data_IF_377459986758
#
_entry.id   IF_377459986758
#
_cell.length_a   1.000
_cell.length_b   1.000
_cell.length_c   1.000
_cell.angle_alpha   90.00
_cell.angle_beta   90.00
_cell.angle_gamma   90.00
#
_symmetry.space_group_name_H-M   'P 1'
#
loop_
_entity.id
_entity.type
_entity.pdbx_description
1 polymer ?
#
# COMPACT_ATOMS: atom_id res chain seq x y z
N UNK A 1 23.25 67.99 11.18
CA UNK A 1 22.67 67.29 10.73
C UNK A 1 22.92 65.87 10.38
N UNK A 2 23.13 65.39 11.71
CA UNK A 2 22.98 63.93 11.75
C UNK A 2 21.89 62.76 11.81
N UNK A 3 21.73 62.30 10.93
CA UNK A 3 20.44 61.58 10.88
C UNK A 3 20.47 59.73 11.67
N UNK A 4 19.99 59.60 13.01
CA UNK A 4 20.09 58.18 12.96
C UNK A 4 18.56 57.29 12.20
N UNK A 5 19.40 56.08 11.53
CA UNK A 5 18.53 55.46 10.83
C UNK A 5 18.23 54.31 11.74
N UNK A 6 17.16 54.28 12.52
CA UNK A 6 17.24 52.97 13.14
C UNK A 6 16.55 51.83 12.68
N UNK A 7 17.87 51.07 12.67
CA UNK A 7 17.53 49.76 12.19
C UNK A 7 16.77 48.67 13.17
N UNK A 8 15.37 48.48 12.72
CA UNK A 8 14.25 47.86 13.76
C UNK A 8 14.45 45.91 12.86
N UNK A 9 15.35 45.13 13.50
CA UNK A 9 15.24 44.05 13.41
C UNK A 9 14.00 43.37 13.91
N UNK A 10 13.05 43.06 12.73
CA UNK A 10 12.46 41.62 13.05
C UNK A 10 12.70 40.33 13.33
N UNK A 11 13.06 39.87 14.28
CA UNK A 11 13.31 38.71 14.95
C UNK A 11 12.24 37.97 14.58
N UNK A 12 11.96 37.09 13.51
CA UNK A 12 11.11 35.79 12.93
C UNK A 12 11.15 34.49 14.10
N UNK A 13 10.46 34.54 14.81
CA UNK A 13 10.13 33.70 15.70
C UNK A 13 9.76 32.29 14.57
N UNK A 14 10.58 30.77 14.14
CA UNK A 14 10.08 30.31 14.28
C UNK A 14 9.79 28.91 14.83
N UNK A 15 8.26 29.01 15.68
CA UNK A 15 7.53 28.18 16.37
C UNK A 15 7.87 26.57 15.45
N UNK A 16 9.03 25.86 15.80
CA UNK A 16 9.01 24.54 15.68
C UNK A 16 8.09 23.82 15.95
N UNK A 17 6.32 23.29 15.40
CA UNK A 17 5.30 22.46 16.30
C UNK A 17 6.33 21.60 16.89
N UNK A 18 6.36 21.55 17.85
CA UNK A 18 6.87 20.03 18.40
C UNK A 18 6.06 18.78 18.07
N UNK A 19 6.91 17.66 17.39
CA UNK A 19 6.38 16.42 17.13
C UNK A 19 5.46 15.61 18.01
N UNK A 20 3.75 15.38 17.68
CA UNK A 20 2.98 14.78 18.73
C UNK A 20 3.80 13.77 19.15
N UNK A 21 4.26 13.52 20.68
CA UNK A 21 5.09 12.40 21.03
C UNK A 21 3.71 10.76 21.52
N UNK A 22 4.09 9.89 20.62
CA UNK A 22 3.69 8.14 21.27
C UNK A 22 4.13 7.37 22.17
N UNK A 23 4.02 7.65 23.32
CA UNK A 23 4.85 6.92 24.20
C UNK A 23 4.64 5.22 24.32
N UNK A 24 5.03 4.43 24.12
CA UNK A 24 4.71 2.86 23.73
C UNK A 24 4.29 2.64 25.43
N UNK A 25 3.52 2.10 25.27
CA UNK A 25 3.06 1.10 26.39
C UNK A 25 3.85 0.72 27.46
N UNK A 26 4.15 0.71 28.64
CA UNK A 26 5.08 0.32 29.42
C UNK A 26 5.12 -1.32 29.72
N UNK A 27 5.86 -1.96 29.97
CA UNK A 27 5.88 -3.17 30.58
C UNK A 27 5.13 -3.33 31.98
N UNK A 28 4.51 -4.22 32.12
CA UNK A 28 3.23 -4.17 33.30
C UNK A 28 2.18 -3.19 33.56
N UNK A 29 1.95 -2.21 32.55
CA UNK A 29 0.94 -1.91 32.30
C UNK A 29 -0.24 -2.49 31.82
N UNK A 30 -1.52 -2.10 32.23
CA UNK A 30 -2.72 -2.74 31.53
C UNK A 30 -3.18 -2.57 30.48
N UNK A 31 -3.71 -3.89 29.56
CA UNK A 31 -4.22 -3.09 28.69
C UNK A 31 -5.35 -2.42 28.27
N UNK A 32 -4.98 -0.88 27.40
CA UNK A 32 -5.76 0.10 27.82
C UNK A 32 -7.34 -0.49 26.61
N UNK A 33 -8.64 -0.34 27.26
CA UNK A 33 -9.47 -0.59 26.73
C UNK A 33 -9.66 -0.25 25.05
N UNK A 34 -10.57 -0.53 24.36
CA UNK A 34 -11.20 -0.89 22.84
C UNK A 34 -12.04 -1.33 22.77
N UNK A 35 -13.17 -0.37 21.68
CA UNK A 35 -14.31 -1.04 20.87
C UNK A 35 -14.36 -0.16 19.32
N UNK A 36 -13.58 -1.49 18.47
CA UNK A 36 -12.99 -0.92 17.38
C UNK A 36 -14.01 -2.43 16.49
N UNK A 37 -14.53 -1.53 14.90
CA UNK A 37 -14.77 -2.03 13.86
C UNK A 37 -14.24 -2.88 13.30
N UNK A 38 -14.55 -4.53 12.98
CA UNK A 38 -13.37 -5.19 12.73
C UNK A 38 -14.25 -5.22 10.95
N UNK A 39 -13.46 -6.09 10.20
CA UNK A 39 -13.43 -6.80 8.80
C UNK A 39 -14.84 -7.84 8.74
N UNK A 40 -15.29 -7.98 10.02
CA UNK A 40 -16.26 -9.13 10.36
C UNK A 40 -18.03 -8.66 10.42
N UNK A 41 -17.50 -7.12 10.24
CA UNK A 41 -18.64 -5.79 10.52
C UNK A 41 -19.34 -5.71 11.55
N UNK A 42 -18.39 -6.67 12.85
CA UNK A 42 -18.32 -6.30 14.48
C UNK A 42 -18.03 -5.37 15.27
N UNK A 43 -18.34 -4.56 16.18
CA UNK A 43 -17.52 -4.29 16.89
C UNK A 43 -16.79 -4.83 18.22
N UNK A 44 -15.68 -5.04 17.87
CA UNK A 44 -14.92 -5.87 18.97
C UNK A 44 -14.48 -5.45 20.31
N UNK A 45 -14.66 -5.64 21.19
CA UNK A 45 -14.15 -5.07 22.50
C UNK A 45 -13.10 -5.87 23.83
N UNK A 46 -12.20 -5.31 24.19
CA UNK A 46 -11.31 -5.91 24.48
C UNK A 46 -11.41 -6.98 25.83
N UNK A 47 -12.48 -6.87 26.20
CA UNK A 47 -13.33 -7.37 27.35
C UNK A 47 -13.79 -9.13 26.97
N UNK A 48 -14.12 -8.91 25.12
CA UNK A 48 -14.57 -10.20 24.79
C UNK A 48 -13.09 -11.09 24.85
N UNK A 49 -12.07 -10.85 24.87
CA UNK A 49 -10.73 -11.57 25.13
C UNK A 49 -10.49 -12.35 25.69
N UNK A 50 -11.59 -11.93 26.97
CA UNK A 50 -11.18 -12.40 28.82
C UNK A 50 -11.20 -13.65 29.04
N UNK A 51 -11.64 -14.59 28.34
CA UNK A 51 -11.42 -15.89 28.10
C UNK A 51 -10.15 -16.91 27.77
N UNK A 52 -9.02 -16.14 27.43
CA UNK A 52 -8.13 -15.93 27.05
C UNK A 52 -6.89 -15.98 28.08
N UNK A 53 -5.77 -17.36 28.61
CA UNK A 53 -4.56 -16.69 29.33
C UNK A 53 -3.70 -15.82 28.82
N UNK A 54 -3.74 -15.64 27.26
CA UNK A 54 -2.42 -14.74 26.74
C UNK A 54 -3.25 -14.42 25.40
N UNK A 55 -3.23 -13.08 25.25
CA UNK A 55 -3.89 -11.84 24.27
C UNK A 55 -2.87 -11.61 23.75
N UNK A 56 -2.82 -11.76 22.28
CA UNK A 56 -1.20 -10.98 21.40
C UNK A 56 -2.60 -9.83 20.82
N UNK A 57 -2.27 -8.84 20.75
CA UNK A 57 -2.73 -7.51 19.71
C UNK A 57 -1.47 -6.94 18.84
N UNK A 58 -1.43 -7.40 17.48
CA UNK A 58 -0.64 -7.28 16.72
C UNK A 58 -1.16 -5.60 15.82
N UNK A 59 -0.42 -4.54 15.97
CA UNK A 59 -0.72 -3.48 15.32
C UNK A 59 0.43 -3.72 13.63
N UNK A 60 -0.68 -3.74 12.45
CA UNK A 60 -0.07 -4.00 11.65
C UNK A 60 -0.93 -3.36 10.09
N UNK A 61 -0.35 -3.38 9.29
CA UNK A 61 -1.24 -2.43 7.85
C UNK A 61 -1.30 -3.29 6.76
N UNK A 62 -1.98 -3.08 5.64
CA UNK A 62 -2.03 -3.90 4.65
C UNK A 62 -1.27 -2.97 3.52
N UNK A 63 -0.29 -1.72 3.48
CA UNK A 63 0.29 -1.14 2.42
C UNK A 63 1.60 -1.73 2.82
N UNK A 64 2.24 -1.37 4.34
CA UNK A 64 3.95 -1.68 4.54
C UNK A 64 4.42 -2.56 3.86
N UNK A 65 5.18 -3.07 3.27
CA UNK A 65 6.10 -4.05 2.49
C UNK A 65 6.69 -4.99 3.41
N UNK A 66 6.84 -4.51 4.75
CA UNK A 66 7.34 -5.33 6.03
C UNK A 66 6.17 -6.04 6.54
N UNK A 67 4.94 -5.04 6.55
CA UNK A 67 3.59 -6.06 7.38
C UNK A 67 2.97 -7.03 6.78
N UNK A 68 3.38 -7.06 5.23
CA UNK A 68 2.64 -8.09 4.76
C UNK A 68 3.57 -8.95 4.54
N UNK A 69 4.88 -9.41 4.65
CA UNK A 69 6.23 -10.22 5.29
C UNK A 69 5.71 -11.36 5.80
N UNK A 70 4.96 -10.63 7.09
CA UNK A 70 4.84 -11.05 8.09
C UNK A 70 3.29 -11.08 7.98
N UNK A 71 2.41 -11.17 7.45
CA UNK A 71 0.73 -11.76 7.25
C UNK A 71 0.70 -13.36 7.21
N UNK A 72 1.44 -13.87 6.67
CA UNK A 72 1.68 -15.77 6.57
C UNK A 72 1.97 -15.67 8.09
N UNK A 73 2.93 -15.41 8.79
CA UNK A 73 3.39 -16.22 10.03
C UNK A 73 2.49 -15.46 11.13
N UNK A 74 1.68 -14.36 11.30
CA UNK A 74 0.54 -13.89 12.14
C UNK A 74 -0.12 -15.01 11.87
N UNK A 75 -0.75 -15.71 10.39
CA UNK A 75 -2.44 -16.47 10.06
C UNK A 75 -1.20 -17.85 11.15
N UNK A 76 -0.12 -17.91 10.61
CA UNK A 76 0.80 -19.40 11.26
C UNK A 76 0.59 -19.43 12.76
N UNK A 77 0.42 -18.03 13.24
CA UNK A 77 1.11 -18.48 15.30
C UNK A 77 -0.95 -18.14 15.34
N UNK A 78 -1.80 -18.21 14.68
CA UNK A 78 -3.17 -18.44 15.05
C UNK A 78 -3.29 -19.98 15.29
N UNK A 79 -2.66 -20.89 14.59
CA UNK A 79 -2.86 -22.11 14.17
C UNK A 79 -1.65 -22.77 14.94
N UNK A 80 -0.49 -22.58 15.13
CA UNK A 80 0.14 -23.11 15.95
C UNK A 80 -0.02 -23.67 17.60
N UNK A 81 -1.07 -22.27 17.91
CA UNK A 81 -1.89 -22.28 19.40
C UNK A 81 -3.10 -22.49 19.21
N UNK A 82 -3.86 -22.99 18.38
CA UNK A 82 -5.27 -23.42 18.25
C UNK A 82 -5.39 -24.82 19.05
N UNK A 83 -6.91 -24.76 20.25
CA UNK A 83 -6.96 -25.08 21.07
C UNK A 83 -5.46 -24.81 22.49
N UNK A 84 -5.01 -23.83 22.16
CA UNK A 84 -4.20 -23.31 23.76
C UNK A 84 -5.09 -22.34 24.20
N UNK A 85 -4.94 -21.58 25.41
CA UNK A 85 -5.23 -20.26 26.27
C UNK A 85 -4.93 -19.19 25.41
N UNK A 86 -5.30 -18.76 24.43
CA UNK A 86 -4.51 -17.87 23.12
C UNK A 86 -5.34 -17.11 22.50
N UNK A 87 -5.25 -15.82 22.07
CA UNK A 87 -6.05 -15.16 21.35
C UNK A 87 -5.15 -13.94 20.57
N UNK A 88 -5.08 -14.09 19.76
CA UNK A 88 -4.48 -13.24 18.80
C UNK A 88 -5.00 -12.25 17.90
N UNK A 89 -5.19 -10.59 18.04
CA UNK A 89 -6.34 -9.56 17.36
C UNK A 89 -5.01 -8.46 16.51
N UNK A 90 -5.27 -8.24 15.58
CA UNK A 90 -4.43 -7.60 14.53
C UNK A 90 -5.37 -6.38 14.80
N UNK A 91 -4.96 -4.84 14.76
CA UNK A 91 -5.04 -3.57 14.59
C UNK A 91 -4.52 -3.14 13.46
N UNK A 92 -5.06 -2.55 13.03
CA UNK A 92 -4.92 -1.57 11.52
C UNK A 92 -4.69 0.31 12.39
N UNK A 93 -3.70 0.60 12.31
CA UNK A 93 -3.44 1.97 12.81
C UNK A 93 -3.82 3.34 11.87
N UNK A 94 -3.80 3.06 10.87
CA UNK A 94 -3.47 4.34 9.76
C UNK A 94 -4.67 4.58 10.18
N UNK A 95 -4.10 6.19 9.59
CA UNK A 95 -5.43 7.30 8.88
C UNK A 95 -4.89 7.21 7.48
N UNK A 96 -5.90 6.86 6.74
CA UNK A 96 -6.07 6.62 5.40
C UNK A 96 -5.78 8.12 4.68
N UNK A 97 -6.07 9.25 5.62
CA UNK A 97 -5.85 10.60 4.72
C UNK A 97 -3.91 10.92 5.16
N UNK A 98 -3.73 10.06 5.74
CA UNK A 98 -2.39 10.40 5.87
C UNK A 98 -1.52 9.08 5.33
N UNK A 99 -1.97 8.55 4.44
CA UNK A 99 -1.32 7.50 3.80
C UNK A 99 -0.80 8.18 2.26
N UNK A 100 0.40 7.84 1.75
CA UNK A 100 0.91 8.88 0.35
C UNK A 100 0.62 7.82 -0.48
N UNK A 101 0.50 8.18 -1.49
CA UNK A 101 0.28 7.27 -3.18
C UNK A 101 1.94 6.75 -3.24
N UNK A 102 3.28 7.28 -2.70
CA UNK A 102 3.97 6.53 -3.21
C UNK A 102 4.31 5.53 -2.11
N UNK A 103 3.75 5.82 -1.07
CA UNK A 103 3.72 4.39 0.06
C UNK A 103 2.93 3.34 -0.44
N UNK A 104 2.12 3.33 -1.21
CA UNK A 104 1.58 2.25 -1.81
C UNK A 104 1.98 1.01 -2.65
N UNK A 105 3.73 1.54 -3.16
CA UNK A 105 4.14 1.04 -3.90
C UNK A 105 4.31 -0.82 -3.76
N UNK A 106 3.80 -1.27 -3.24
CA UNK A 106 3.83 -2.60 -2.42
C UNK A 106 2.35 -3.38 -2.57
N UNK A 107 1.77 -2.66 -2.59
CA UNK A 107 -0.02 -2.71 -2.10
C UNK A 107 -1.12 -2.89 -3.26
N UNK A 108 -2.10 -3.65 -2.88
CA UNK A 108 -3.13 -3.96 -4.01
C UNK A 108 -4.30 -2.71 -3.77
N UNK A 109 -4.07 -2.34 -2.59
CA UNK A 109 -5.51 -1.49 -1.40
C UNK A 109 -4.62 -0.24 -0.27
N UNK A 110 -5.55 -0.02 -0.08
CA UNK A 110 -4.78 1.28 1.09
C UNK A 110 -5.26 0.35 2.46
N UNK A 111 -5.37 1.58 3.35
CA UNK A 111 -5.58 1.07 5.11
C UNK A 111 -6.83 1.26 5.41
N UNK A 112 -8.13 1.24 4.58
CA UNK A 112 -9.51 1.88 5.02
C UNK A 112 -10.24 0.54 5.40
N UNK A 113 -11.16 0.34 6.24
CA UNK A 113 -11.28 -0.57 6.65
C UNK A 113 -12.12 -1.38 5.23
N UNK A 114 -12.76 -0.97 3.96
CA UNK A 114 -13.60 -1.60 3.28
C UNK A 114 -12.16 -2.26 2.59
N UNK A 115 -11.30 -1.75 2.28
CA UNK A 115 -10.10 -2.39 1.69
C UNK A 115 -9.34 -3.56 2.62
N UNK A 116 -9.51 -3.14 3.66
CA UNK A 116 -8.99 -4.50 5.12
C UNK A 116 -9.99 -5.60 4.82
N UNK A 117 -11.02 -5.24 4.30
CA UNK A 117 -11.64 -6.59 4.06
C UNK A 117 -11.56 -7.23 2.84
N UNK A 118 -11.51 -6.49 1.58
CA UNK A 118 -10.80 -7.07 0.11
C UNK A 118 -9.66 -7.62 0.62
N UNK A 119 -8.40 -7.15 1.33
CA UNK A 119 -7.38 -8.22 2.03
C UNK A 119 -7.38 -9.18 2.57
N UNK A 120 -7.99 -8.97 3.41
CA UNK A 120 -8.22 -10.30 4.10
C UNK A 120 -9.08 -11.37 4.04
N UNK A 121 -10.02 -11.05 2.67
CA UNK A 121 -10.54 -12.28 1.74
C UNK A 121 -9.49 -12.63 0.87
N UNK A 122 -8.87 -11.24 -0.06
CA UNK A 122 -7.63 -12.25 -0.56
C UNK A 122 -6.58 -13.07 -0.12
N UNK A 123 -6.26 -12.73 0.90
CA UNK A 123 -5.21 -13.45 2.32
C UNK A 123 -5.38 -14.65 3.14
N UNK A 124 -6.95 -14.56 2.90
CA UNK A 124 -7.55 -15.76 3.54
C UNK A 124 -7.06 -15.47 5.84
N UNK A 125 -7.16 -14.46 6.50
CA UNK A 125 -6.72 -13.96 7.35
C UNK A 125 -7.78 -14.80 8.10
N UNK A 126 -7.07 -15.07 9.33
CA UNK A 126 -8.29 -16.71 10.11
C UNK A 126 -7.98 -15.92 11.41
N UNK A 127 -7.42 -14.41 11.96
CA UNK A 127 -7.71 -13.70 12.92
C UNK A 127 -8.75 -12.23 12.94
N UNK A 128 -8.94 -11.98 14.04
CA UNK A 128 -9.53 -10.59 13.86
C UNK A 128 -9.04 -9.71 13.59
N UNK A 129 -9.57 -8.79 12.76
CA UNK A 129 -8.60 -7.53 11.90
C UNK A 129 -9.69 -6.48 12.07
N UNK A 130 -8.97 -5.29 12.64
CA UNK A 130 -9.77 -4.18 13.73
C UNK A 130 -9.02 -2.93 13.00
N UNK A 131 -9.88 -1.58 13.20
CA UNK A 131 -9.86 -0.52 12.47
C UNK A 131 -9.86 0.45 13.30
N UNK A 132 -8.71 1.31 13.43
CA UNK A 132 -8.69 1.88 14.51
C UNK A 132 -8.11 3.30 13.66
N UNK A 133 -7.93 3.68 12.21
CA UNK A 133 -7.08 4.65 11.86
C UNK A 133 -8.28 5.62 11.54
N UNK A 134 -9.92 5.51 11.79
CA UNK A 134 -10.62 6.92 12.04
C UNK A 134 -10.06 7.71 12.84
N UNK A 135 -10.12 7.41 14.25
CA UNK A 135 -9.57 8.17 15.57
C UNK A 135 -8.28 8.08 16.03
N UNK A 136 -7.86 6.89 16.09
CA UNK A 136 -5.99 6.43 16.53
C UNK A 136 -6.01 6.23 17.43
N UNK A 137 -7.52 6.54 18.63
CA UNK A 137 -7.25 6.11 20.06
C UNK A 137 -6.66 5.56 20.61
N UNK A 138 -7.05 4.22 20.12
CA UNK A 138 -5.75 2.79 20.68
C UNK A 138 -4.89 2.99 20.59
N UNK A 139 -4.87 3.15 19.62
CA UNK A 139 -3.39 2.76 18.51
C UNK A 139 -2.50 4.52 19.57
N UNK A 140 -2.94 5.68 20.17
CA UNK A 140 -2.32 6.74 20.96
C UNK A 140 -2.27 5.76 22.17
N UNK A 141 -3.44 4.88 22.56
CA UNK A 141 -3.11 4.43 24.00
C UNK A 141 -2.05 3.50 24.40
N UNK A 142 -1.57 2.87 22.99
CA UNK A 142 -0.98 1.52 23.15
C UNK A 142 0.59 2.40 22.63
N UNK A 143 0.42 2.66 21.77
CA UNK A 143 1.76 3.45 21.12
C UNK A 143 2.63 2.72 20.03
N UNK A 144 2.08 2.18 19.25
CA UNK A 144 2.52 1.38 18.25
C UNK A 144 3.91 1.90 17.59
N UNK A 145 5.48 1.98 17.22
CA UNK A 145 6.15 2.35 16.66
C UNK A 145 6.60 2.06 15.09
N UNK A 146 5.99 0.97 14.74
CA UNK A 146 6.03 0.35 13.51
C UNK A 146 5.12 -0.18 13.31
N UNK A 147 4.53 -1.15 11.68
CA UNK A 147 4.20 -2.06 11.43
C UNK A 147 4.99 -3.13 10.69
N UNK A 148 4.82 -4.19 11.64
CA UNK A 148 3.52 -5.05 12.44
C UNK A 148 4.82 -4.28 13.95
N UNK A 149 4.13 -4.41 15.37
CA UNK A 149 4.19 -4.56 16.29
C UNK A 149 3.69 -4.99 17.00
N UNK A 150 4.02 -5.98 18.37
CA UNK A 150 3.19 -7.11 18.92
C UNK A 150 2.92 -6.56 20.54
N UNK A 151 2.14 -6.46 21.21
CA UNK A 151 2.19 -6.41 22.42
C UNK A 151 1.17 -7.94 23.00
N UNK A 152 1.89 -8.37 24.02
CA UNK A 152 1.42 -9.61 24.54
C UNK A 152 0.86 -9.44 26.14
N UNK A 153 -0.13 -9.86 26.01
CA UNK A 153 -0.76 -9.85 27.79
C UNK A 153 -1.09 -11.08 28.34
N UNK A 154 -0.99 -11.31 29.54
CA UNK A 154 -1.02 -12.26 30.65
C UNK A 154 -2.81 -12.39 30.83
N UNK A 155 -2.78 -12.89 31.30
CA UNK A 155 -4.74 -13.51 32.36
C UNK A 155 -5.15 -12.44 32.82
N UNK A 156 -4.31 -11.72 33.49
CA UNK A 156 -4.62 -10.50 34.10
C UNK A 156 -4.72 -9.02 33.22
N UNK A 157 -3.98 -9.15 32.29
CA UNK A 157 -4.28 -8.41 31.25
C UNK A 157 -3.02 -7.14 31.44
N UNK A 158 -1.99 -7.79 31.83
CA UNK A 158 -0.94 -7.07 32.09
C UNK A 158 0.38 -7.55 31.11
N UNK A 159 0.64 -6.28 30.82
CA UNK A 159 1.65 -6.21 29.51
C UNK A 159 3.05 -7.01 29.82
N UNK A 160 2.96 -7.82 28.93
CA UNK A 160 4.60 -8.74 29.83
C UNK A 160 5.51 -8.80 28.30
N UNK A 161 5.45 -8.84 27.26
CA UNK A 161 5.99 -8.46 26.14
C UNK A 161 5.61 -7.25 25.15
N UNK A 162 6.40 -6.82 24.68
CA UNK A 162 6.20 -5.57 23.12
C UNK A 162 7.40 -5.60 22.95
N UNK A 163 7.34 -6.10 20.99
CA UNK A 163 8.68 -5.61 19.92
C UNK A 163 8.02 -6.36 19.05
N UNK A 164 9.36 -7.20 18.20
CA UNK A 164 9.01 -7.82 17.41
C UNK A 164 8.33 -9.23 17.67
N UNK A 165 7.94 -10.05 16.15
CA UNK A 165 7.50 -11.17 15.99
C UNK A 165 8.46 -12.35 16.03
N UNK A 166 9.50 -11.49 15.33
CA UNK A 166 10.79 -12.40 15.12
C UNK A 166 12.19 -11.77 14.50
N UNK A 167 13.28 -12.00 14.51
CA UNK A 167 14.19 -11.28 14.31
C UNK A 167 14.67 -11.09 12.89
N UNK A 168 13.96 -11.15 11.62
CA UNK A 168 13.46 -11.16 10.46
C UNK A 168 12.54 -11.10 9.80
N UNK A 169 12.63 -10.46 8.82
CA UNK A 169 11.38 -9.97 7.38
C UNK A 169 11.12 -11.13 7.18
N UNK A 170 12.44 -11.53 6.27
CA UNK A 170 12.34 -12.39 5.77
C UNK A 170 12.66 -13.69 6.10
N UNK A 171 11.69 -15.03 6.47
CA UNK A 171 11.32 -16.03 6.93
C UNK A 171 12.47 -16.76 7.17
N UNK A 172 13.45 -17.36 5.80
CA UNK A 172 14.60 -18.09 5.62
C UNK A 172 15.49 -17.28 6.67
N UNK A 173 15.95 -16.57 7.31
CA UNK A 173 16.93 -15.77 8.17
C UNK A 173 16.43 -15.72 9.66
N UNK A 174 14.80 -16.13 9.86
CA UNK A 174 15.05 -15.86 11.21
C UNK A 174 15.61 -17.05 12.16
N UNK A 175 15.78 -16.48 12.89
CA UNK A 175 17.08 -17.05 14.29
C UNK A 175 16.40 -17.13 15.09
N UNK A 176 15.75 -16.25 15.61
CA UNK A 176 14.31 -16.00 16.98
C UNK A 176 13.03 -15.71 16.73
N UNK A 177 12.15 -16.10 18.10
CA UNK A 177 11.12 -15.92 17.47
C UNK A 177 10.31 -15.73 18.34
N UNK A 178 10.37 -14.46 19.09
CA UNK A 178 10.82 -13.85 20.21
C UNK A 178 9.63 -13.66 20.75
N UNK A 179 8.27 -13.53 20.15
CA UNK A 179 6.60 -13.26 20.07
C UNK A 179 6.28 -14.68 20.92
N UNK A 180 6.53 -15.61 20.10
CA UNK A 180 6.46 -17.29 20.45
C UNK A 180 7.05 -17.36 21.80
N UNK A 181 8.23 -16.99 22.06
CA UNK A 181 8.89 -17.62 23.48
C UNK A 181 8.03 -16.83 24.71
N UNK A 182 7.59 -15.79 24.59
CA UNK A 182 6.83 -15.18 25.37
C UNK A 182 5.40 -15.47 25.35
N UNK A 183 4.94 -15.65 24.38
CA UNK A 183 3.85 -16.76 24.66
C UNK A 183 3.85 -18.13 25.09
N UNK A 184 4.64 -18.75 24.68
CA UNK A 184 4.78 -20.09 25.42
C UNK A 184 5.26 -19.87 26.97
N UNK A 185 6.54 -18.78 27.44
CA UNK A 185 6.09 -18.90 28.92
C UNK A 185 5.38 -18.36 29.56
N UNK A 186 4.20 -17.55 28.78
CA UNK A 186 3.08 -17.13 29.55
C UNK A 186 2.03 -18.50 30.12
N UNK A 187 2.10 -19.39 28.43
CA UNK A 187 0.62 -20.47 28.36
C UNK A 187 1.88 -21.45 29.46
N UNK A 188 2.84 -21.32 29.87
CA UNK A 188 3.64 -22.34 30.56
C UNK A 188 3.56 -21.81 32.58
N UNK A 189 3.20 -20.65 32.41
CA UNK A 189 3.11 -20.15 34.06
C UNK A 189 4.34 -19.00 34.50
N UNK A 190 5.36 -19.39 32.94
CA UNK A 190 6.98 -19.07 33.59
C UNK A 190 7.08 -17.16 33.42
N UNK A 191 7.77 -16.43 33.91
CA UNK A 191 8.45 -15.17 33.25
C UNK A 191 8.62 -15.28 31.99
N UNK A 192 8.27 -13.96 31.20
CA UNK A 192 9.00 -13.60 29.62
C UNK A 192 10.77 -13.08 30.02
N UNK A 193 11.29 -13.72 29.64
CA UNK A 193 12.84 -13.49 29.86
C UNK A 193 13.20 -12.48 29.08
N UNK A 194 13.03 -12.01 27.70
CA UNK A 194 12.72 -10.91 27.39
C UNK A 194 11.47 -10.19 27.11
N UNK A 195 11.09 -8.83 27.72
CA UNK A 195 10.15 -8.42 27.48
C UNK A 195 9.98 -7.46 26.48
N UNK A 196 11.16 -7.09 26.63
CA UNK A 196 11.01 -5.43 25.03
C UNK A 196 12.20 -6.43 24.12
N UNK A 197 11.65 -5.94 23.19
CA UNK A 197 12.84 -6.06 21.83
C UNK A 197 12.38 -4.87 20.72
N UNK A 198 13.12 -4.38 19.66
CA UNK A 198 13.30 -2.94 19.04
C UNK A 198 12.59 -4.22 17.84
N UNK A 199 11.81 -3.15 17.27
CA UNK A 199 10.82 -2.85 16.10
C UNK A 199 11.73 -2.62 14.77
N UNK A 200 10.90 -3.11 13.52
CA UNK A 200 11.23 -2.59 12.69
C UNK A 200 10.23 -3.04 11.47
N UNK A 201 9.89 -1.38 10.49
CA UNK A 201 8.96 -1.37 9.45
C UNK A 201 8.56 -0.29 9.46
N UNK A 202 7.58 0.08 8.74
CA UNK A 202 6.84 1.52 8.56
C UNK A 202 6.83 2.48 9.46
N UNK A 203 6.25 3.43 10.02
CA UNK A 203 5.96 4.23 10.72
C UNK A 203 4.22 4.05 11.04
N UNK A 204 3.57 4.28 12.00
CA UNK A 204 2.34 4.67 11.62
C UNK A 204 1.79 6.03 10.98
N UNK A 205 0.66 5.53 10.43
CA UNK A 205 0.36 6.74 9.42
C UNK A 205 -0.45 7.95 10.37
N UNK A 206 0.37 8.71 10.98
CA UNK A 206 -0.83 9.50 12.43
C UNK A 206 -1.70 10.49 11.35
N UNK A 207 -2.68 10.96 11.71
CA UNK A 207 -3.21 12.05 11.04
C UNK A 207 -3.30 13.29 11.46
N UNK A 208 -2.45 13.96 12.63
CA UNK A 208 -1.59 14.47 12.29
C UNK A 208 -0.63 14.76 11.38
N UNK A 209 -0.03 14.09 10.50
CA UNK A 209 0.61 14.06 8.79
C UNK A 209 0.10 14.11 7.92
N UNK A 210 -1.44 14.21 7.87
CA UNK A 210 -1.95 14.33 6.50
C UNK A 210 -1.83 15.40 5.45
N UNK A 211 -0.89 16.78 6.41
CA UNK A 211 -0.52 17.46 5.15
C UNK A 211 0.27 16.92 4.21
N UNK A 212 1.42 15.97 4.51
CA UNK A 212 2.12 15.34 3.57
C UNK A 212 1.51 14.77 2.63
N UNK A 213 0.68 14.14 2.18
CA UNK A 213 -0.51 13.59 1.49
C UNK A 213 -0.87 14.68 0.16
N UNK A 214 -1.57 16.11 1.25
CA UNK A 214 -1.92 16.80 0.53
C UNK A 214 -0.83 17.64 -0.57
N UNK A 215 0.65 17.73 0.06
CA UNK A 215 1.51 18.28 -0.53
C UNK A 215 2.31 17.44 -1.31
N UNK A 216 1.82 16.45 -1.48
CA UNK A 216 2.00 14.85 -2.29
C UNK A 216 0.92 15.17 -3.89
N UNK A 217 0.13 15.66 -3.28
CA UNK A 217 -1.36 15.70 -4.31
C UNK A 217 -1.12 17.52 -5.13
N UNK A 218 -0.93 18.28 -4.76
CA UNK A 218 -0.64 19.21 -5.17
C UNK A 218 0.32 19.10 -6.11
N UNK A 219 1.74 18.41 -5.48
CA UNK A 219 3.17 18.15 -6.52
C UNK A 219 2.30 17.34 -8.07
N UNK A 220 1.52 16.34 -7.69
CA UNK A 220 1.33 15.67 -8.79
C UNK A 220 0.48 16.09 -9.62
N UNK A 221 -0.65 16.99 -9.63
CA UNK A 221 -1.57 18.40 -9.87
C UNK A 221 -1.08 18.90 -10.98
N UNK A 222 0.41 19.29 -10.55
CA UNK A 222 1.43 20.83 -10.61
C UNK A 222 2.07 19.91 -11.56
N UNK A 223 2.21 18.55 -11.91
CA UNK A 223 3.38 18.15 -12.40
C UNK A 223 2.78 17.81 -14.62
N UNK A 224 3.85 18.20 -15.39
CA UNK A 224 3.17 18.62 -16.76
C UNK A 224 2.62 17.45 -17.66
N UNK A 225 1.71 17.72 -17.94
CA UNK A 225 1.15 16.60 -18.96
C UNK A 225 1.26 17.03 -20.28
N UNK A 226 1.76 15.98 -20.98
CA UNK A 226 1.77 15.96 -22.29
C UNK A 226 1.33 14.93 -23.23
N UNK A 227 1.43 14.27 -24.58
CA UNK A 227 1.09 13.93 -25.14
C UNK A 227 2.00 13.61 -26.78
N UNK A 228 2.59 12.50 -26.71
CA UNK A 228 3.21 12.69 -28.05
C UNK A 228 3.15 11.89 -29.55
N UNK A 229 3.08 11.99 -30.49
CA UNK A 229 2.52 11.00 -31.71
C UNK A 229 3.25 9.45 -31.69
N UNK A 230 2.57 8.65 -31.82
CA UNK A 230 3.25 7.25 -31.72
C UNK A 230 2.68 6.79 -33.06
N UNK A 231 4.16 6.09 -33.81
CA UNK A 231 3.80 5.38 -35.34
C UNK A 231 4.08 3.83 -35.43
N UNK A 232 2.88 3.07 -36.26
CA UNK A 232 3.43 1.69 -36.52
C UNK A 232 4.53 1.00 -36.16
N UNK A 233 5.61 1.32 -36.14
CA UNK A 233 7.23 1.02 -35.72
C UNK A 233 7.31 1.05 -34.10
N UNK A 234 6.88 3.10 -33.59
CA UNK A 234 6.62 3.11 -32.71
C UNK A 234 6.32 2.17 -31.62
N UNK A 235 4.70 1.51 -32.07
CA UNK A 235 3.82 0.68 -31.49
C UNK A 235 4.53 -0.85 -31.44
N UNK A 236 4.70 -1.21 -31.86
CA UNK A 236 6.03 -2.45 -32.54
C UNK A 236 7.13 -2.64 -31.32
N UNK A 237 7.53 -1.40 -31.05
CA UNK A 237 8.72 -1.49 -30.25
C UNK A 237 8.40 -1.24 -28.35
N UNK A 238 6.87 -0.38 -28.47
CA UNK A 238 6.18 -0.81 -27.41
C UNK A 238 6.41 -1.80 -26.96
N UNK A 239 5.00 -2.97 -27.85
CA UNK A 239 4.99 -3.87 -27.78
C UNK A 239 6.15 -4.83 -27.81
N UNK A 240 7.12 -5.14 -27.56
CA UNK A 240 8.51 -5.91 -27.64
C UNK A 240 8.84 -5.32 -26.62
N UNK A 241 8.56 -4.30 -25.63
CA UNK A 241 9.00 -3.71 -24.04
C UNK A 241 10.92 -4.41 -24.06
N UNK A 242 11.71 -3.70 -24.72
CA UNK A 242 12.70 -4.09 -24.38
C UNK A 242 13.29 -3.44 -23.21
N UNK A 243 12.70 -3.17 -22.44
CA UNK A 243 12.87 -2.32 -21.02
C UNK A 243 13.14 -2.92 -20.08
N UNK A 244 13.52 -2.74 -19.47
CA UNK A 244 13.83 -3.36 -17.68
C UNK A 244 12.75 -3.55 -16.75
N UNK A 245 11.29 -2.96 -17.20
CA UNK A 245 10.44 -2.28 -16.58
C UNK A 245 9.12 -3.44 -17.03
N UNK A 246 8.33 -3.55 -16.21
CA UNK A 246 7.27 -4.28 -16.43
C UNK A 246 6.07 -2.98 -16.78
N UNK A 247 6.09 -3.10 -18.32
CA UNK A 247 4.92 -1.99 -18.69
C UNK A 247 3.86 -2.49 -19.30
N UNK A 248 2.47 -1.58 -18.53
CA UNK A 248 1.62 -1.63 -19.07
C UNK A 248 1.03 -0.77 -19.76
N UNK A 249 0.19 -1.17 -21.19
CA UNK A 249 0.00 0.12 -22.01
C UNK A 249 -1.60 0.05 -22.11
N UNK A 250 -2.25 0.84 -22.15
CA UNK A 250 -3.83 0.76 -22.37
C UNK A 250 -3.98 1.81 -23.09
N UNK A 251 -4.71 1.26 -24.00
CA UNK A 251 -5.81 2.14 -25.08
C UNK A 251 -6.31 2.19 -25.23
N UNK A 252 -7.29 4.08 -25.32
CA UNK A 252 -8.13 4.33 -25.00
C UNK A 252 -8.70 5.69 -26.51
N UNK A 253 -9.78 6.18 -25.84
CA UNK A 253 -10.21 7.14 -26.70
C UNK A 253 -11.09 8.22 -25.95
N UNK A 254 -11.35 9.72 -26.74
CA UNK A 254 -12.22 10.39 -25.60
C UNK A 254 -13.31 10.43 -25.77
N UNK A 255 -14.10 9.47 -27.15
CA UNK A 255 -15.70 9.17 -26.79
C UNK A 255 -15.57 7.94 -26.28
N UNK A 256 -15.16 7.02 -25.33
CA UNK A 256 -14.99 6.11 -25.13
C UNK A 256 -15.59 6.21 -23.58
N UNK A 257 -16.71 6.17 -23.34
CA UNK A 257 -17.25 5.82 -22.20
C UNK A 257 -16.78 4.99 -20.86
N UNK A 258 -16.20 3.25 -20.81
CA UNK A 258 -15.27 2.65 -20.31
C UNK A 258 -14.26 3.50 -20.32
N UNK A 259 -13.38 3.73 -21.23
CA UNK A 259 -11.69 3.87 -20.75
C UNK A 259 -12.26 5.35 -20.47
N UNK A 260 -12.74 6.07 -20.38
CA UNK A 260 -12.90 7.76 -19.44
C UNK A 260 -13.24 7.53 -17.95
N UNK A 261 -14.07 6.46 -18.08
CA UNK A 261 -14.34 5.57 -16.26
C UNK A 261 -13.30 4.93 -15.96
N UNK A 262 -12.90 3.99 -16.41
CA UNK A 262 -11.59 3.65 -15.59
C UNK A 262 -10.04 4.32 -15.27
N UNK A 263 -9.95 5.56 -16.16
CA UNK A 263 -8.42 6.06 -16.37
C UNK A 263 -8.19 6.74 -14.77
N UNK A 264 -8.94 7.27 -14.41
CA UNK A 264 -8.53 7.68 -13.01
C UNK A 264 -7.75 6.49 -11.79
N UNK A 265 -8.37 5.35 -12.49
CA UNK A 265 -7.85 4.08 -11.53
C UNK A 265 -6.52 3.34 -12.17
N UNK A 266 -6.29 3.51 -13.73
CA UNK A 266 -4.79 3.49 -13.91
C UNK A 266 -3.83 4.73 -13.68
N UNK A 267 -4.56 5.69 -13.69
CA UNK A 267 -3.48 6.90 -13.30
C UNK A 267 -3.77 7.03 -11.65
N UNK A 268 -4.10 6.39 -10.66
CA UNK A 268 -3.51 5.97 -9.37
C UNK A 268 -2.56 4.98 -9.16
N UNK A 269 -3.08 3.60 -10.26
CA UNK A 269 -2.04 2.62 -10.22
C UNK A 269 -0.57 3.10 -10.48
N UNK A 270 -0.63 4.12 -11.78
CA UNK A 270 1.05 4.31 -12.24
C UNK A 270 1.41 5.39 -10.76
N UNK A 271 0.79 5.98 -10.23
CA UNK A 271 0.98 7.02 -9.19
C UNK A 271 1.64 6.06 -7.66
N UNK A 272 1.06 5.01 -7.44
CA UNK A 272 1.47 4.00 -6.66
C UNK A 272 2.80 3.00 -7.00
N UNK A 273 2.97 2.91 -8.56
CA UNK A 273 3.88 1.94 -8.44
C UNK A 273 5.25 2.63 -9.23
N UNK A 274 5.09 3.74 -9.85
CA UNK A 274 6.07 5.01 -10.81
C UNK A 274 7.28 4.61 -9.95
N UNK A 275 7.69 4.21 -9.01
CA UNK A 275 8.77 4.54 -7.82
C UNK A 275 9.37 3.02 -7.95
N UNK A 276 8.87 1.89 -8.93
CA UNK A 276 9.46 0.76 -8.83
C UNK A 276 9.95 0.89 -10.11
N UNK A 277 10.17 -0.74 -10.94
CA UNK A 277 10.68 -1.34 -12.33
C UNK A 277 9.20 -1.31 -13.08
N UNK A 278 8.43 -0.11 -12.83
CA UNK A 278 7.05 -0.33 -13.35
C UNK A 278 7.18 1.17 -14.59
N UNK A 279 6.09 0.61 -15.38
CA UNK A 279 5.63 2.04 -16.18
C UNK A 279 4.36 1.65 -16.90
N UNK A 280 3.76 3.05 -16.69
CA UNK A 280 2.20 3.17 -17.60
C UNK A 280 2.21 4.09 -18.54
N UNK A 281 1.79 3.32 -20.01
CA UNK A 281 1.85 4.12 -21.07
C UNK A 281 0.22 4.29 -21.34
N UNK A 282 -0.18 5.10 -21.84
CA UNK A 282 -1.25 5.10 -22.41
C UNK A 282 -1.26 5.51 -23.71
N UNK A 283 -2.05 5.24 -24.81
CA UNK A 283 -2.07 4.98 -26.17
C UNK A 283 -3.63 5.36 -26.41
N UNK A 284 -4.08 6.97 -27.15
CA UNK A 284 -4.71 7.12 -27.78
C UNK A 284 -5.49 6.76 -29.03
N UNK A 285 -6.34 6.13 -29.44
CA UNK A 285 -6.57 6.27 -30.57
C UNK A 285 -7.35 6.75 -31.54
N UNK A 286 -7.62 8.37 -30.95
CA UNK A 286 -8.22 9.31 -31.52
C UNK A 286 -7.66 9.46 -32.73
N UNK A 287 -8.12 10.15 -33.81
CA UNK A 287 -7.63 10.33 -35.06
C UNK A 287 -6.21 11.73 -34.77
N UNK A 288 -5.45 11.85 -36.03
CA UNK A 288 -4.80 12.34 -35.28
C UNK A 288 -4.52 14.20 -35.77
N UNK A 289 -5.66 14.53 -35.99
CA UNK A 289 -6.40 16.01 -35.64
C UNK A 289 -6.85 16.11 -34.55
N UNK A 290 -6.91 15.04 -33.68
CA UNK A 290 -8.03 15.31 -31.76
C UNK A 290 -7.06 15.76 -31.05
N UNK A 291 -5.98 15.50 -31.51
CA UNK A 291 -4.44 15.32 -30.27
C UNK A 291 -4.98 16.58 -29.30
N UNK A 292 -5.58 17.79 -29.70
CA UNK A 292 -5.87 18.42 -28.97
C UNK A 292 -6.65 18.49 -27.64
N UNK A 293 -7.59 17.56 -28.10
CA UNK A 293 -8.86 17.00 -27.19
C UNK A 293 -8.22 15.81 -26.26
N UNK A 294 -7.69 15.25 -26.74
CA UNK A 294 -6.85 14.30 -26.23
C UNK A 294 -5.75 14.99 -24.88
N UNK A 295 -5.22 15.88 -25.39
CA UNK A 295 -4.29 16.08 -24.39
C UNK A 295 -5.41 16.85 -23.06
N UNK A 296 -6.37 17.60 -23.37
CA UNK A 296 -7.15 18.17 -22.44
C UNK A 296 -7.56 17.20 -21.85
N UNK A 297 -8.20 15.85 -22.41
CA UNK A 297 -8.74 15.22 -21.76
C UNK A 297 -7.71 14.56 -20.15
N UNK A 298 -6.64 14.18 -21.46
CA UNK A 298 -4.92 13.80 -19.78
C UNK A 298 -5.00 14.68 -19.21
N UNK A 299 -5.13 16.12 -19.40
CA UNK A 299 -4.95 17.34 -18.22
C UNK A 299 -5.61 17.11 -17.65
N UNK A 300 -7.18 17.00 -17.28
CA UNK A 300 -8.20 16.85 -16.44
C UNK A 300 -8.01 15.88 -15.76
N UNK A 301 -7.05 15.09 -15.81
CA UNK A 301 -6.65 13.47 -15.44
C UNK A 301 -5.60 13.82 -14.40
N UNK A 302 -4.85 15.06 -14.54
CA UNK A 302 -3.03 14.90 -14.19
C UNK A 302 -2.24 13.66 -14.74
N UNK A 303 -2.57 13.21 -16.20
CA UNK A 303 -2.21 12.28 -16.51
C UNK A 303 -0.54 12.56 -16.62
N UNK A 304 0.53 12.88 -16.04
CA UNK A 304 1.87 13.22 -15.73
C UNK A 304 2.70 12.02 -16.48
N UNK A 305 2.29 10.93 -16.87
CA UNK A 305 3.02 9.55 -17.61
C UNK A 305 3.16 9.75 -18.75
N UNK A 306 3.68 8.76 -19.34
CA UNK A 306 4.15 8.82 -20.65
C UNK A 306 2.75 8.70 -21.90
N UNK A 307 2.44 9.47 -22.22
CA UNK A 307 0.66 9.38 -22.91
C UNK A 307 1.09 9.21 -25.03
N UNK A 308 1.13 8.47 -25.56
CA UNK A 308 0.68 8.31 -26.87
C UNK A 308 -0.30 8.48 -27.57
N UNK A 309 -0.48 9.02 -29.17
CA UNK A 309 -1.45 8.97 -29.57
C UNK A 309 -1.01 8.64 -31.07
N UNK A 310 -2.04 8.23 -31.59
CA UNK A 310 -1.88 7.69 -33.22
C UNK A 310 -1.33 8.76 -34.20
N UNK A 311 -0.31 8.20 -34.66
CA UNK A 311 0.23 9.25 -35.93
C UNK A 311 -0.69 9.50 -37.08
N UNK A 312 -1.64 7.94 -37.65
CA UNK A 312 -2.17 8.15 -38.38
C UNK A 312 -3.64 7.64 -38.41
N UNK A 313 -4.45 8.00 -39.65
CA UNK A 313 -5.79 7.83 -40.04
C UNK A 313 -5.94 6.39 -39.88
N UNK A 314 -5.10 5.35 -40.53
CA UNK A 314 -5.22 4.03 -40.63
C UNK A 314 -4.94 3.42 -39.26
N UNK A 315 -5.99 3.38 -38.55
CA UNK A 315 -6.68 3.08 -37.15
C UNK A 315 -5.94 1.59 -36.97
N UNK A 316 -6.49 0.43 -38.09
CA UNK A 316 -6.62 -0.76 -38.20
C UNK A 316 -4.89 -1.21 -38.52
N UNK A 317 -3.84 -0.40 -39.27
CA UNK A 317 -2.49 -0.76 -39.21
C UNK A 317 -1.52 -0.74 -38.10
N UNK A 318 -2.71 0.73 -37.45
CA UNK A 318 -2.12 0.93 -35.90
C UNK A 318 -2.17 -0.37 -34.70
N UNK A 319 -3.91 -0.63 -34.89
CA UNK A 319 -3.79 -1.61 -33.83
C UNK A 319 -3.13 -3.05 -34.06
N UNK A 320 -3.16 -3.02 -35.65
CA UNK A 320 -2.22 -4.74 -35.78
C UNK A 320 -0.61 -4.81 -36.01
N UNK A 321 0.19 -3.11 -35.62
CA UNK A 321 0.92 -3.52 -35.18
C UNK A 321 1.52 -3.15 -34.08
N UNK A 322 0.32 -2.74 -32.95
CA UNK A 322 0.40 -2.79 -31.58
C UNK A 322 0.59 -4.63 -31.55
N UNK A 323 -0.90 -5.31 -31.54
CA UNK A 323 -0.80 -7.10 -31.49
C UNK A 323 -1.57 -6.99 -32.67
N UNK A 324 -1.30 -8.32 -34.08
CA UNK A 324 -1.68 -8.95 -34.52
C UNK A 324 -3.02 -9.22 -34.69
N UNK A 325 -3.59 -9.74 -33.66
CA UNK A 325 -4.59 -10.32 -32.82
C UNK A 325 -6.07 -9.22 -32.21
N UNK A 326 -5.26 -8.22 -32.19
CA UNK A 326 -6.49 -7.48 -31.59
C UNK A 326 -7.30 -6.38 -32.62
N UNK A 327 -8.66 -7.29 -32.29
CA UNK A 327 -9.61 -7.14 -33.91
C UNK A 327 -11.10 -6.78 -32.35
N UNK A 328 -10.55 -5.63 -31.86
CA UNK A 328 -11.68 -4.94 -31.44
C UNK A 328 -11.43 -3.04 -31.08
N UNK A 329 -12.67 -2.79 -30.43
CA UNK A 329 -12.52 -1.20 -29.92
C UNK A 329 -12.06 -1.01 -28.44
N UNK A 330 -11.57 -0.03 -27.75
CA UNK A 330 -11.15 0.43 -26.76
C UNK A 330 -12.56 0.31 -25.53
N UNK A 331 -11.81 0.07 -24.28
CA UNK A 331 -10.56 0.35 -23.78
C UNK A 331 -9.76 -1.81 -24.13
N UNK A 332 -8.15 -1.55 -23.87
CA UNK A 332 -7.83 -2.40 -24.49
C UNK A 332 -6.27 -2.39 -23.64
N UNK A 333 -6.37 -2.96 -22.77
CA UNK A 333 -5.33 -2.81 -21.76
C UNK A 333 -4.19 -4.37 -22.06
N UNK A 334 -3.17 -4.06 -21.58
CA UNK A 334 -1.95 -5.57 -21.83
C UNK A 334 -1.07 -4.94 -20.91
N UNK A 335 -0.32 -6.33 -19.73
CA UNK A 335 0.67 -5.77 -19.03
C UNK A 335 1.72 -7.03 -19.74
N UNK A 336 2.51 -6.25 -20.01
CA UNK A 336 4.00 -6.91 -20.74
C UNK A 336 5.42 -6.51 -19.83
N UNK A 337 5.64 -8.15 -19.59
CA UNK A 337 7.06 -8.34 -18.71
C UNK A 337 8.61 -7.72 -19.36
N UNK A 338 9.52 -7.61 -18.89
CA UNK A 338 10.75 -7.16 -19.67
C UNK A 338 10.81 -8.23 -20.98
N UNK A 339 11.42 -7.57 -22.46
CA UNK A 339 11.43 -8.83 -22.94
C UNK A 339 10.08 -9.04 -24.03
N UNK A 340 9.38 -8.56 -23.96
CA UNK A 340 7.41 -8.30 -24.29
C UNK A 340 6.39 -9.75 -24.37
N UNK A 341 7.18 -10.21 -23.85
CA UNK A 341 6.35 -11.97 -22.77
C UNK A 341 4.79 -10.83 -22.54
N UNK A 342 3.71 -11.22 -22.80
CA UNK A 342 2.41 -10.79 -22.54
C UNK A 342 1.67 -11.83 -20.56
N UNK A 343 1.64 -11.27 -19.83
CA UNK A 343 1.22 -11.19 -18.16
C UNK A 343 -0.09 -11.27 -17.95
N UNK A 344 -0.77 -10.08 -18.59
CA UNK A 344 -2.23 -9.82 -18.98
C UNK A 344 -2.66 -9.35 -19.94
N UNK A 345 -3.64 -9.47 -20.29
CA UNK A 345 -4.69 -8.80 -22.08
C UNK A 345 -5.99 -8.32 -21.09
N UNK A 346 -6.66 -7.63 -21.55
CA UNK A 346 -8.22 -7.53 -21.70
C UNK A 346 -8.46 -6.60 -22.63
N UNK A 347 -9.69 -6.99 -23.08
CA UNK A 347 -10.90 -6.14 -23.65
C UNK A 347 -12.03 -5.53 -22.82
N UNK A 348 -12.10 -4.35 -22.93
CA UNK A 348 -13.22 -3.81 -22.20
C UNK A 348 -12.34 -3.54 -20.65
N UNK A 349 -13.14 -2.84 -19.93
CA UNK A 349 -12.95 -2.99 -18.54
C UNK A 349 -11.98 -3.44 -17.71
N UNK A 350 -11.05 -3.17 -16.98
CA UNK A 350 -10.19 -4.16 -16.34
C UNK A 350 -10.96 -3.83 -14.73
N UNK A 351 -10.45 -5.36 -14.26
CA UNK A 351 -10.73 -5.34 -13.00
C UNK A 351 -9.66 -4.75 -12.35
N UNK A 352 -10.03 -3.26 -10.83
CA UNK A 352 -7.95 -2.69 -11.27
C UNK A 352 -7.61 -3.75 -10.10
N UNK A 353 -8.36 -4.44 -9.13
CA UNK A 353 -7.26 -5.21 -8.34
C UNK A 353 -7.13 -6.72 -8.74
N UNK A 354 -7.27 -6.72 -9.66
CA UNK A 354 -6.61 -8.36 -10.07
C UNK A 354 -5.63 -7.90 -10.68
N UNK A 355 -5.54 -6.32 -12.00
CA UNK A 355 -4.21 -5.89 -12.51
C UNK A 355 -3.18 -5.76 -11.90
N UNK A 356 -3.64 -4.79 -10.22
CA UNK A 356 -2.63 -4.55 -9.23
C UNK A 356 -2.23 -5.81 -9.08
N UNK A 357 -2.42 -6.77 -8.74
CA UNK A 357 -2.17 -7.88 -8.52
C UNK A 357 -1.52 -8.87 -9.28
N UNK A 358 -1.56 -9.21 -10.25
CA UNK A 358 -0.32 -9.62 -11.56
C UNK A 358 0.65 -8.50 -12.02
N UNK A 359 0.37 -7.09 -11.69
CA UNK A 359 1.68 -5.90 -11.76
C UNK A 359 2.98 -6.80 -10.92
N UNK A 360 2.18 -6.60 -9.66
CA UNK A 360 2.88 -7.10 -8.11
C UNK A 360 3.56 -8.53 -7.88
N UNK A 361 2.71 -9.52 -8.66
CA UNK A 361 3.48 -10.64 -8.46
C UNK A 361 4.32 -10.52 -9.76
N UNK A 362 4.33 -9.78 -10.64
CA UNK A 362 5.58 -9.61 -11.43
C UNK A 362 6.00 -8.70 -11.56
N UNK A 363 6.17 -7.63 -10.74
CA UNK A 363 7.55 -6.77 -10.33
C UNK A 363 9.02 -7.31 -9.80
N UNK A 364 9.79 -7.13 -10.54
CA UNK A 364 11.31 -7.57 -9.90
C UNK A 364 11.31 -6.81 -8.66
N UNK A 365 12.25 -7.12 -7.29
CA UNK A 365 12.56 -6.91 -6.22
C UNK A 365 13.58 -7.11 -5.99
N UNK A 366 14.87 -6.18 -6.85
CA UNK A 366 16.46 -6.38 -6.70
C UNK A 366 16.82 -5.56 -5.02
N UNK A 367 15.94 -5.19 -4.92
CA UNK A 367 16.68 -4.22 -3.76
C UNK A 367 15.48 -4.42 -2.44
N UNK A 368 14.61 -5.05 -2.43
CA UNK A 368 13.51 -5.62 -1.27
C UNK A 368 12.98 -6.83 -1.70
N UNK A 369 13.93 -7.72 -1.99
CA UNK A 369 13.51 -9.00 -1.72
C UNK A 369 12.34 -10.30 -0.66
N UNK A 370 11.67 -10.76 -1.45
CA UNK A 370 10.46 -11.26 -0.82
C UNK A 370 9.05 -11.11 -1.63
N UNK A 371 8.47 -9.53 -1.86
CA UNK A 371 7.37 -9.23 -2.31
C UNK A 371 7.15 -10.18 -3.70
N UNK A 372 7.95 -10.18 -4.46
CA UNK A 372 7.37 -11.13 -5.83
C UNK A 372 6.88 -12.72 -5.09
N UNK A 373 7.53 -13.24 -4.08
CA UNK A 373 6.99 -15.01 -3.62
C UNK A 373 5.58 -14.53 -2.94
N UNK A 374 5.94 -13.35 -1.92
CA UNK A 374 5.04 -12.95 -1.07
C UNK A 374 3.12 -12.93 -1.92
N UNK A 375 3.42 -11.94 -3.20
CA UNK A 375 2.44 -11.97 -4.28
C UNK A 375 1.81 -12.85 -4.85
N UNK A 376 3.23 -13.99 -5.15
CA UNK A 376 2.46 -15.07 -5.99
C UNK A 376 2.01 -16.46 -4.82
N UNK A 377 2.20 -16.29 -4.19
CA UNK A 377 1.59 -17.22 -2.53
C UNK A 377 0.07 -16.70 -2.75
N UNK A 378 -0.61 -17.44 -2.24
CA UNK A 378 -1.83 -17.33 -2.08
C UNK A 378 -2.20 -17.44 -0.77
#
# INVERSE_FOLDING_TARGET
>A
MIRFSALVLLAACFAFAAEEEHPTLAIGSMAPDFALPGIDGKTHKLAEYSGSKVLAIVFTCNHCPTAQLYEGRIKRMVEDYRGKSFTLVAIEPNDPEAVRLNELGYTDVSDRLEEMKIRAEHRKFNFAYLYDGETQAVSRAYGPKATPHVFIFDAERKLRYEGRLDNSQRESLVKTQDACNAIEALLAGRPVEVAHTGVFGCSTKWKSKSAGRLQEMKKIEAEPVSVEPVTAEGLKSLRANATGKVLLVNFWATWCGPCLAEFPDLETTHRMYRGRDFELVTVSTNLPDEREGVLKALQKQHASGRNLHFASDDTYAMQAAFDAKWEAGVPFTMLIAPGGKVLYQKLGEVDILELRRVILGNLPDPDYIGHRAYWAGK
#
